data_IF_275009707146
#
_entry.id   IF_275009707146
#
_cell.length_a   1.000
_cell.length_b   1.000
_cell.length_c   1.000
_cell.angle_alpha   90.00
_cell.angle_beta   90.00
_cell.angle_gamma   90.00
#
_symmetry.space_group_name_H-M   'P 1'
#
loop_
_entity.id
_entity.type
_entity.pdbx_description
1 polymer ?
#
# COMPACT_ATOMS: atom_id res chain seq x y z
N UNK A 1 -10.47 -17.77 11.09
CA UNK A 1 -10.33 -17.44 9.52
C UNK A 1 -11.21 -18.20 8.68
N UNK A 2 -10.67 -19.64 8.71
CA UNK A 2 -11.23 -20.26 7.64
C UNK A 2 -12.88 -20.99 8.10
N UNK A 3 -13.14 -21.11 9.19
CA UNK A 3 -14.44 -21.32 9.44
C UNK A 3 -15.54 -20.06 9.37
N UNK A 4 -14.66 -18.92 9.92
CA UNK A 4 -15.81 -17.98 9.99
C UNK A 4 -15.90 -17.21 8.20
N UNK A 5 -15.11 -18.17 7.16
CA UNK A 5 -15.14 -17.45 5.46
C UNK A 5 -15.97 -18.44 5.16
N UNK A 6 -15.97 -20.13 5.83
CA UNK A 6 -17.51 -20.86 5.82
C UNK A 6 -18.76 -20.67 6.04
N UNK A 7 -18.50 -19.86 7.30
CA UNK A 7 -20.33 -18.75 7.43
C UNK A 7 -20.30 -17.74 6.95
N UNK A 8 -19.16 -17.04 6.35
CA UNK A 8 -19.79 -15.61 5.48
C UNK A 8 -20.19 -16.54 4.22
N UNK A 9 -19.55 -16.79 3.51
CA UNK A 9 -19.82 -17.70 1.99
C UNK A 9 -21.15 -18.16 1.67
N UNK A 10 -21.87 -18.27 0.71
CA UNK A 10 -23.24 -19.31 0.73
C UNK A 10 -22.49 -20.50 0.75
N UNK A 11 -23.05 -21.53 0.87
CA UNK A 11 -22.62 -22.66 0.76
C UNK A 11 -22.32 -23.34 -0.42
N UNK A 12 -23.66 -23.15 -1.64
CA UNK A 12 -23.41 -23.54 -3.02
C UNK A 12 -22.20 -22.57 -3.32
N UNK A 13 -21.51 -21.48 -3.25
CA UNK A 13 -20.64 -20.86 -3.79
C UNK A 13 -19.14 -21.29 -3.25
N UNK A 14 -19.29 -22.41 -2.23
CA UNK A 14 -17.97 -22.53 -1.38
C UNK A 14 -16.83 -23.28 -2.67
N UNK A 15 -17.31 -24.31 -3.23
CA UNK A 15 -16.94 -24.95 -4.47
C UNK A 15 -16.07 -24.13 -5.71
N UNK A 16 -16.70 -22.96 -5.86
CA UNK A 16 -16.25 -22.19 -6.99
C UNK A 16 -15.61 -20.62 -6.29
N UNK A 17 -15.46 -20.68 -5.17
CA UNK A 17 -14.81 -19.59 -4.07
C UNK A 17 -13.10 -20.07 -4.26
N UNK A 18 -12.11 -18.96 -5.21
CA UNK A 18 -10.86 -19.36 -5.06
C UNK A 18 -10.07 -18.72 -4.09
N UNK A 19 -9.33 -19.58 -3.33
CA UNK A 19 -8.86 -19.07 -1.76
C UNK A 19 -7.22 -18.87 -2.66
N UNK A 20 -6.29 -18.15 -2.38
CA UNK A 20 -4.83 -17.96 -2.34
C UNK A 20 -4.39 -17.37 -1.02
N UNK A 21 -3.46 -17.99 -1.09
CA UNK A 21 -1.85 -17.13 -0.12
C UNK A 21 -0.72 -16.68 -0.85
N UNK A 22 -0.58 -14.99 -0.41
CA UNK A 22 0.56 -15.07 -0.94
C UNK A 22 1.06 -14.41 0.55
N UNK A 23 2.06 -14.91 0.51
CA UNK A 23 3.49 -14.76 1.79
C UNK A 23 4.49 -13.60 1.88
N UNK A 24 5.02 -12.64 2.31
CA UNK A 24 5.15 -11.74 2.03
C UNK A 24 6.89 -11.66 2.60
N UNK A 25 8.02 -10.39 2.88
CA UNK A 25 8.82 -10.16 3.56
C UNK A 25 9.52 -11.39 4.36
N UNK A 26 8.45 -11.72 5.67
CA UNK A 26 8.81 -12.67 6.31
C UNK A 26 9.23 -13.92 6.10
N UNK A 27 8.17 -14.42 5.27
CA UNK A 27 8.71 -15.49 4.32
C UNK A 27 9.85 -15.67 3.25
N UNK A 28 10.35 -13.84 2.35
CA UNK A 28 11.77 -14.04 2.08
C UNK A 28 12.51 -13.98 2.94
N UNK A 29 12.60 -13.46 4.24
CA UNK A 29 13.41 -13.55 5.37
C UNK A 29 13.83 -15.43 5.46
N UNK A 30 12.92 -15.92 5.91
CA UNK A 30 12.96 -17.43 6.24
C UNK A 30 13.36 -18.28 5.02
N UNK A 31 13.01 -17.90 3.78
CA UNK A 31 13.57 -18.83 2.58
C UNK A 31 14.98 -18.26 2.55
N UNK A 32 15.27 -16.97 2.37
CA UNK A 32 17.19 -16.74 2.87
C UNK A 32 17.79 -17.58 3.92
N UNK A 33 17.08 -17.46 5.01
CA UNK A 33 17.95 -18.63 6.16
C UNK A 33 17.68 -19.74 5.68
N UNK A 34 16.70 -20.66 5.78
CA UNK A 34 16.39 -21.86 5.24
C UNK A 34 15.30 -22.19 4.07
N UNK A 35 15.89 -22.42 3.24
CA UNK A 35 14.70 -22.48 2.12
C UNK A 35 13.70 -23.62 2.56
N UNK A 36 14.20 -25.15 3.01
CA UNK A 36 13.30 -26.42 3.45
C UNK A 36 12.28 -25.77 4.29
N UNK A 37 12.77 -25.20 5.15
CA UNK A 37 11.86 -24.48 6.22
C UNK A 37 10.99 -24.00 5.86
N UNK A 38 11.22 -22.83 5.05
CA UNK A 38 10.01 -22.01 3.98
C UNK A 38 9.10 -23.00 3.05
N UNK A 39 9.85 -23.83 2.46
CA UNK A 39 8.75 -24.85 2.06
C UNK A 39 7.68 -25.71 2.65
N UNK A 40 8.43 -26.25 3.87
CA UNK A 40 7.39 -27.11 4.90
C UNK A 40 6.74 -26.22 5.26
N UNK A 41 6.65 -24.61 5.54
CA UNK A 41 5.57 -23.91 6.06
C UNK A 41 4.55 -23.62 5.19
N UNK A 42 5.13 -23.35 3.95
CA UNK A 42 4.36 -22.67 2.41
C UNK A 42 3.02 -24.53 2.18
N UNK A 43 4.23 -25.78 2.29
CA UNK A 43 3.54 -26.90 2.28
C UNK A 43 2.27 -27.00 3.39
N UNK A 44 2.34 -26.60 4.34
CA UNK A 44 1.55 -27.18 5.64
C UNK A 44 0.28 -26.31 5.35
N UNK A 45 0.60 -25.16 5.16
CA UNK A 45 -0.72 -23.91 4.84
C UNK A 45 -1.17 -24.33 3.37
N UNK A 46 -0.61 -24.70 2.52
CA UNK A 46 -1.01 -25.08 1.30
C UNK A 46 -2.36 -26.63 1.41
N UNK A 47 -1.58 -27.63 2.30
CA UNK A 47 -2.71 -28.81 2.80
C UNK A 47 -3.72 -28.32 3.35
N UNK A 48 -3.80 -27.25 4.56
CA UNK A 48 -4.76 -27.09 5.28
C UNK A 48 -5.74 -25.89 4.48
N UNK A 49 -5.77 -25.35 3.51
CA UNK A 49 -6.16 -24.38 2.69
C UNK A 49 -7.18 -25.24 1.52
N UNK A 50 -6.09 -26.60 1.29
CA UNK A 50 -7.00 -27.25 0.32
C UNK A 50 -7.72 -28.62 0.73
N UNK A 51 -7.71 -28.33 2.12
CA UNK A 51 -9.21 -28.93 3.03
C UNK A 51 -10.34 -28.49 3.31
N UNK A 52 -10.13 -27.10 2.95
CA UNK A 52 -11.26 -26.13 3.03
C UNK A 52 -11.87 -26.44 2.45
N UNK A 53 -13.48 -26.32 1.94
CA UNK A 53 -14.34 -26.65 1.03
C UNK A 53 -14.30 -25.60 -0.56
N UNK A 54 -12.91 -24.84 -0.26
CA UNK A 54 -12.61 -23.53 -1.30
C UNK A 54 -12.10 -24.16 -2.22
N UNK A 55 -12.02 -23.10 -3.57
CA UNK A 55 -11.22 -23.67 -5.02
C UNK A 55 -10.09 -23.21 -4.77
N UNK A 56 -8.82 -23.96 -3.96
CA UNK A 56 -7.59 -23.58 -3.31
C UNK A 56 -6.61 -23.19 -4.86
N UNK A 57 -5.83 -21.98 -4.93
CA UNK A 57 -5.46 -21.92 -6.07
C UNK A 57 -4.22 -21.83 -5.95
N UNK A 58 -3.30 -21.55 -4.49
CA UNK A 58 -1.76 -21.86 -4.84
C UNK A 58 -1.83 -21.35 -3.48
N UNK A 59 -0.74 -21.77 -2.93
CA UNK A 59 0.31 -20.50 -1.68
C UNK A 59 1.76 -20.67 -1.99
N UNK A 60 1.67 -19.30 -2.23
CA UNK A 60 3.51 -18.72 -2.54
C UNK A 60 4.40 -17.35 -2.04
N UNK A 61 5.14 -17.05 -2.53
CA UNK A 61 5.73 -16.26 -1.72
C UNK A 61 6.03 -15.03 -2.83
N UNK A 62 5.32 -13.58 -2.43
CA UNK A 62 5.45 -12.59 -3.00
C UNK A 62 6.42 -11.88 -3.12
N UNK A 63 7.16 -11.57 -4.91
CA UNK A 63 8.10 -10.25 -4.82
C UNK A 63 7.83 -9.14 -4.10
N UNK A 64 9.03 -8.66 -3.52
CA UNK A 64 8.39 -7.06 -3.07
C UNK A 64 8.23 -5.76 -3.57
N UNK A 65 8.56 -6.08 -5.18
CA UNK A 65 7.30 -5.27 -6.71
C UNK A 65 6.45 -5.67 -7.00
N UNK A 66 6.22 -7.44 -7.22
CA UNK A 66 4.63 -8.17 -6.59
C UNK A 66 3.97 -7.27 -5.36
N UNK A 67 4.08 -7.01 -4.42
CA UNK A 67 3.98 -6.70 -3.16
C UNK A 67 3.27 -4.80 -3.45
N UNK A 68 4.23 -4.02 -3.63
CA UNK A 68 3.79 -2.81 -4.00
C UNK A 68 2.97 -2.34 -5.36
N UNK A 69 3.60 -3.53 -6.27
CA UNK A 69 2.77 -3.10 -7.19
C UNK A 69 1.15 -3.72 -6.94
N UNK A 70 0.58 -4.41 -6.34
CA UNK A 70 -0.90 -4.87 -5.73
C UNK A 70 -1.20 -3.85 -4.65
N UNK A 71 -0.43 -3.37 -4.26
CA UNK A 71 -0.64 -2.07 -3.21
C UNK A 71 -0.78 -1.40 -3.95
N UNK A 72 -0.53 -0.67 -4.48
CA UNK A 72 -0.72 0.57 -5.86
C UNK A 72 -2.39 -0.07 -6.51
N UNK A 73 -2.58 -0.82 -7.43
CA UNK A 73 -3.45 -1.25 -8.13
C UNK A 73 -4.83 -1.04 -6.92
N UNK A 74 -4.35 -1.66 -5.67
CA UNK A 74 -5.64 -1.85 -5.09
C UNK A 74 -5.81 -0.39 -4.32
N UNK A 75 -5.36 0.83 -4.38
CA UNK A 75 -5.73 1.82 -3.87
C UNK A 75 -6.16 2.87 -4.79
N UNK A 76 -5.77 2.77 -6.46
CA UNK A 76 -6.46 3.30 -7.05
C UNK A 76 -7.53 2.42 -8.05
N UNK A 77 -7.70 1.47 -7.86
CA UNK A 77 -9.00 0.44 -7.64
C UNK A 77 -9.83 1.22 -7.08
N UNK A 78 -9.74 1.49 -6.05
CA UNK A 78 -10.92 1.47 -4.84
C UNK A 78 -11.02 3.34 -5.04
N UNK A 79 -10.42 4.29 -5.27
CA UNK A 79 -10.41 5.64 -5.31
C UNK A 79 -11.39 5.89 -7.04
N UNK A 80 -11.26 4.67 -7.71
CA UNK A 80 -11.99 4.66 -8.87
C UNK A 80 -10.74 5.75 -10.02
N UNK A 81 -9.58 5.31 -10.01
CA UNK A 81 -8.48 5.95 -10.69
C UNK A 81 -7.96 5.72 -11.84
N UNK A 82 -8.46 3.99 -12.32
CA UNK A 82 -8.35 4.09 -13.40
C UNK A 82 -9.70 3.70 -14.46
N UNK A 83 -10.97 4.59 -13.83
CA UNK A 83 -11.80 4.92 -15.00
C UNK A 83 -11.77 6.17 -15.62
N UNK A 84 -11.75 5.87 -17.00
CA UNK A 84 -12.02 7.35 -18.03
C UNK A 84 -13.66 7.80 -17.51
N UNK A 85 -13.36 9.02 -17.42
CA UNK A 85 -14.83 9.46 -17.52
C UNK A 85 -15.12 9.98 -18.89
N UNK A 86 -16.02 9.24 -19.81
CA UNK A 86 -16.42 9.74 -21.13
C UNK A 86 -17.31 10.48 -20.53
N UNK A 87 -17.34 11.44 -22.30
CA UNK A 87 -18.19 12.42 -22.47
C UNK A 87 -18.06 13.77 -21.68
N UNK A 88 -19.04 14.77 -21.86
CA UNK A 88 -18.87 16.35 -21.38
C UNK A 88 -17.93 16.22 -20.13
N UNK A 89 -18.36 15.42 -19.02
CA UNK A 89 -17.41 15.17 -17.69
C UNK A 89 -16.20 14.88 -17.76
N UNK A 90 -15.52 13.90 -18.78
CA UNK A 90 -14.19 14.20 -19.36
C UNK A 90 -13.81 15.98 -19.21
N UNK A 91 -14.42 17.05 -19.89
CA UNK A 91 -14.03 18.28 -20.09
C UNK A 91 -13.57 18.97 -18.53
N UNK A 92 -14.73 18.66 -17.72
CA UNK A 92 -14.49 18.92 -16.17
C UNK A 92 -13.68 18.13 -15.22
N UNK A 93 -13.28 17.30 -15.51
CA UNK A 93 -12.49 16.41 -15.06
C UNK A 93 -10.86 16.75 -14.97
N UNK A 94 -10.66 17.11 -16.17
CA UNK A 94 -9.65 17.55 -16.89
C UNK A 94 -8.93 18.43 -16.64
N UNK A 95 -9.84 19.67 -15.62
CA UNK A 95 -9.44 21.12 -15.34
C UNK A 95 -8.77 20.64 -14.10
N UNK A 96 -9.46 19.19 -13.60
CA UNK A 96 -8.87 19.30 -11.97
C UNK A 96 -7.73 18.20 -11.25
N UNK A 97 -6.90 17.40 -12.14
CA UNK A 97 -6.16 16.22 -11.86
C UNK A 97 -4.69 16.57 -12.83
N UNK A 98 -4.04 16.91 -12.19
CA UNK A 98 -2.30 16.72 -12.81
C UNK A 98 -1.59 15.19 -12.79
N UNK A 99 -2.37 14.48 -11.76
CA UNK A 99 -1.86 13.10 -11.47
C UNK A 99 -2.63 12.42 -11.36
N UNK A 100 -2.84 11.24 -12.78
CA UNK A 100 -3.36 10.65 -12.89
C UNK A 100 -3.88 9.32 -12.23
N UNK A 101 -2.97 9.24 -11.07
CA UNK A 101 -3.07 8.02 -9.86
C UNK A 101 -2.04 7.85 -9.01
N UNK A 102 -3.05 7.80 -7.40
CA UNK A 102 -2.33 7.57 -6.18
C UNK A 102 -0.97 7.34 -5.96
N UNK A 103 0.49 7.59 -5.71
CA UNK A 103 1.39 6.38 -5.32
C UNK A 103 0.99 5.71 -4.20
N UNK A 104 1.19 4.76 -3.66
CA UNK A 104 1.22 3.53 -2.76
C UNK A 104 2.48 3.38 -1.56
N UNK A 105 2.60 3.67 -0.87
CA UNK A 105 3.99 3.50 0.14
C UNK A 105 2.87 2.28 1.70
N UNK A 106 3.81 1.32 1.55
CA UNK A 106 3.22 0.14 2.45
C UNK A 106 4.29 0.03 3.59
N UNK A 107 3.85 -0.05 4.92
CA UNK A 107 5.30 -0.17 5.67
C UNK A 107 4.32 -1.67 6.41
N UNK A 108 5.14 -2.87 6.23
CA UNK A 108 5.10 -3.91 6.89
C UNK A 108 6.26 -4.14 8.26
N UNK A 109 5.72 -5.02 8.86
CA UNK A 109 7.28 -5.90 9.67
C UNK A 109 8.76 -5.68 9.05
N UNK A 110 8.80 -6.31 7.96
CA UNK A 110 10.10 -6.76 7.57
C UNK A 110 10.67 -6.53 6.10
N UNK A 111 9.46 -5.31 5.37
CA UNK A 111 9.54 -4.70 4.66
C UNK A 111 9.03 -3.22 4.39
N UNK A 112 9.15 -2.27 3.64
CA UNK A 112 8.54 -1.51 3.12
C UNK A 112 8.80 -0.99 1.51
N UNK A 113 7.37 -0.84 0.83
CA UNK A 113 7.32 -0.27 -0.93
C UNK A 113 7.23 1.11 -0.71
N UNK A 114 7.30 1.25 -1.53
CA UNK A 114 6.91 2.82 -2.49
C UNK A 114 6.89 2.40 -3.54
N UNK A 115 5.71 2.80 -4.74
CA UNK A 115 4.86 2.27 -5.83
C UNK A 115 4.29 3.52 -6.51
N UNK A 116 4.80 4.04 -7.49
CA UNK A 116 3.82 5.38 -8.20
C UNK A 116 4.25 5.25 -9.35
N UNK A 117 3.65 5.93 -9.90
CA UNK A 117 3.83 6.47 -11.72
C UNK A 117 4.75 7.38 -11.64
N UNK A 118 5.61 7.10 -12.30
CA UNK A 118 6.68 8.12 -12.84
C UNK A 118 6.61 8.80 -14.46
N UNK A 119 6.48 10.03 -14.69
CA UNK A 119 6.77 10.48 -15.87
C UNK A 119 8.22 10.83 -16.06
N UNK A 120 9.19 10.55 -15.40
CA UNK A 120 10.64 10.91 -16.21
C UNK A 120 10.96 9.40 -16.63
N UNK A 121 12.25 9.79 -17.04
CA UNK A 121 12.76 8.95 -17.55
C UNK A 121 13.45 7.62 -16.77
N UNK A 122 12.90 6.11 -16.71
CA UNK A 122 13.81 5.20 -15.32
C UNK A 122 15.36 5.33 -15.66
N UNK A 123 16.18 5.12 -14.89
CA UNK A 123 17.99 5.09 -14.72
C UNK A 123 17.82 3.63 -14.48
N UNK A 124 16.79 3.19 -14.18
CA UNK A 124 16.65 1.66 -12.89
C UNK A 124 15.87 0.75 -13.76
N UNK A 125 15.56 0.37 -14.97
CA UNK A 125 14.88 -0.69 -15.63
C UNK A 125 14.40 -2.03 -13.98
N UNK A 126 14.85 -1.95 -13.71
CA UNK A 126 14.62 -3.36 -12.29
C UNK A 126 14.08 -2.79 -11.49
N UNK A 127 13.76 -1.48 -11.69
CA UNK A 127 12.27 -0.96 -10.64
C UNK A 127 11.24 -0.51 -11.47
N UNK A 128 11.28 -0.68 -12.52
CA UNK A 128 10.16 -0.29 -13.46
C UNK A 128 9.18 -1.39 -14.17
N UNK A 129 8.23 -1.53 -13.68
CA UNK A 129 6.67 -2.22 -14.22
C UNK A 129 6.02 -1.71 -15.21
N UNK A 130 5.19 -2.41 -16.20
CA UNK A 130 4.34 -1.66 -17.06
C UNK A 130 2.95 -2.74 -16.85
N UNK A 131 2.13 -1.71 -17.34
CA UNK A 131 0.90 -1.93 -16.91
C UNK A 131 -0.03 -1.59 -17.88
N UNK A 132 -0.83 -2.26 -18.50
CA UNK A 132 -1.73 -1.90 -19.40
C UNK A 132 -3.14 -2.13 -18.50
N UNK A 133 -3.97 -1.22 -18.24
CA UNK A 133 -5.18 -1.19 -17.36
C UNK A 133 -6.58 -0.28 -17.69
N UNK A 134 -7.34 -0.65 -18.52
CA UNK A 134 -8.62 0.12 -18.91
C UNK A 134 -8.06 0.82 -19.98
N UNK A 135 -7.58 0.51 -21.11
CA UNK A 135 -7.09 1.19 -22.14
C UNK A 135 -6.13 2.17 -22.35
N UNK A 136 -4.78 1.74 -21.10
CA UNK A 136 -4.21 3.21 -20.95
C UNK A 136 -2.79 2.46 -20.54
N UNK A 137 -1.32 2.38 -20.88
CA UNK A 137 -0.62 2.58 -20.15
C UNK A 137 0.03 3.08 -19.34
N UNK A 138 0.57 2.39 -18.05
CA UNK A 138 1.17 2.84 -16.98
C UNK A 138 2.48 2.63 -16.70
N UNK A 139 3.69 3.55 -16.84
CA UNK A 139 4.68 2.99 -16.43
C UNK A 139 5.54 3.81 -14.65
N UNK A 140 5.34 2.41 -13.91
CA UNK A 140 5.25 2.09 -12.64
C UNK A 140 6.53 2.27 -12.21
N UNK A 141 6.69 2.58 -10.99
CA UNK A 141 7.82 2.99 -10.29
C UNK A 141 8.10 1.79 -9.06
N UNK A 142 8.81 1.06 -8.88
CA UNK A 142 8.37 0.14 -7.64
C UNK A 142 9.47 0.16 -7.06
N UNK A 143 9.84 -0.11 -5.68
CA UNK A 143 11.13 -0.66 -4.92
C UNK A 143 9.77 -0.68 -3.45
N UNK A 144 10.90 -2.53 -3.05
CA UNK A 144 11.10 -3.24 -1.69
C UNK A 144 12.02 -3.39 -1.24
N UNK A 145 12.29 -2.25 0.08
CA UNK A 145 13.43 -2.51 1.03
C UNK A 145 12.96 -3.35 2.08
N UNK A 146 13.50 -4.67 1.42
CA UNK A 146 13.78 -5.76 2.18
C UNK A 146 14.46 -5.61 3.78
N UNK A 147 14.12 -5.43 5.29
CA UNK A 147 14.58 -5.33 6.46
C UNK A 147 14.30 -3.74 6.85
N UNK A 148 13.75 -3.09 6.10
CA UNK A 148 13.66 -1.91 6.42
C UNK A 148 11.87 -1.91 6.51
N UNK A 149 11.14 -2.73 6.87
CA UNK A 149 9.88 -2.88 7.81
C UNK A 149 10.28 -2.72 9.28
N UNK A 150 9.62 -1.41 9.98
CA UNK A 150 9.95 -1.33 11.63
C UNK A 150 10.15 -2.68 12.46
N UNK A 151 10.12 -3.59 12.48
CA UNK A 151 9.78 -4.47 13.19
C UNK A 151 11.41 -4.33 13.18
N UNK A 152 12.10 -4.73 11.96
CA UNK A 152 13.39 -5.15 11.35
C UNK A 152 14.25 -3.92 11.23
N UNK A 153 13.91 -2.99 11.36
CA UNK A 153 14.67 -1.47 11.22
C UNK A 153 14.80 -1.33 12.74
N UNK A 154 13.96 -1.55 13.90
CA UNK A 154 14.45 -1.92 15.47
C UNK A 154 15.34 -2.80 15.63
N UNK A 155 15.44 -3.66 15.07
CA UNK A 155 16.42 -4.75 15.29
C UNK A 155 18.13 -4.24 14.38
N UNK A 156 17.95 -3.88 13.27
CA UNK A 156 18.97 -2.75 12.55
C UNK A 156 19.65 -1.94 13.66
N UNK A 157 18.61 -0.99 14.46
CA UNK A 157 18.87 -0.05 14.98
C UNK A 157 19.88 -0.53 16.52
N UNK A 158 19.07 -1.43 16.62
CA UNK A 158 19.71 -1.98 18.28
C UNK A 158 21.37 -2.67 17.58
N UNK A 159 20.95 -3.20 16.60
CA UNK A 159 22.46 -4.01 16.47
C UNK A 159 23.39 -2.85 16.25
N UNK A 160 23.27 -1.90 15.35
CA UNK A 160 24.26 -0.58 15.13
C UNK A 160 25.07 -0.18 16.49
N UNK A 161 23.54 0.01 17.49
CA UNK A 161 23.49 1.01 18.40
C UNK A 161 24.77 -0.15 19.41
N UNK A 162 24.41 -1.60 19.65
CA UNK A 162 25.22 -2.23 20.35
C UNK A 162 26.66 -2.43 19.48
N UNK A 163 27.02 -2.25 18.36
CA UNK A 163 28.10 -2.00 17.80
C UNK A 163 28.92 -1.02 18.07
N UNK A 164 28.34 0.61 18.27
CA UNK A 164 29.01 1.73 18.30
C UNK A 164 29.45 2.01 19.87
N UNK A 165 28.77 1.08 20.76
CA UNK A 165 28.99 1.11 21.77
C UNK A 165 30.64 0.45 22.30
N UNK A 166 31.49 1.13 22.60
CA UNK A 166 32.68 0.75 23.03
C UNK A 166 32.87 0.20 23.76
N UNK A 167 31.69 -0.01 24.79
CA UNK A 167 32.09 -0.49 26.35
C UNK A 167 30.50 -0.84 26.60
N UNK A 168 30.37 -1.12 26.69
CA UNK A 168 28.65 -1.99 27.23
C UNK A 168 29.40 -2.90 28.22
N UNK A 169 30.12 -2.43 29.68
CA UNK A 169 30.41 -2.97 30.76
C UNK A 169 29.34 -3.78 31.41
N UNK A 170 28.34 -3.60 31.43
CA UNK A 170 27.18 -4.63 32.07
C UNK A 170 26.01 -4.94 30.91
N UNK A 171 26.38 -4.94 30.00
CA UNK A 171 25.36 -5.93 29.41
C UNK A 171 23.72 -5.11 28.74
N UNK A 172 23.94 -3.54 29.37
CA UNK A 172 22.88 -2.69 29.27
C UNK A 172 23.00 -1.70 27.93
N UNK A 173 22.17 -1.50 27.34
CA UNK A 173 21.86 -0.26 26.21
C UNK A 173 20.90 0.54 26.35
N UNK A 174 21.07 1.36 27.08
CA UNK A 174 20.48 2.90 27.37
C UNK A 174 20.10 3.16 25.46
N UNK A 175 18.49 3.41 25.03
CA UNK A 175 17.79 3.29 23.92
C UNK A 175 16.98 4.70 24.20
N UNK A 176 17.43 5.72 23.07
CA UNK A 176 16.30 6.71 23.24
C UNK A 176 14.65 6.36 22.47
N UNK A 177 14.74 5.49 21.79
CA UNK A 177 13.66 5.40 20.74
C UNK A 177 12.46 4.63 21.91
N UNK A 178 12.81 4.53 23.53
CA UNK A 178 11.79 3.70 24.05
C UNK A 178 11.43 4.62 25.66
N UNK A 179 10.16 4.45 25.85
CA UNK A 179 10.07 5.31 27.36
C UNK A 179 10.73 5.43 28.13
N UNK A 180 10.94 6.16 28.90
CA UNK A 180 11.78 6.51 30.13
C UNK A 180 10.71 5.27 31.60
N UNK A 181 11.84 4.23 31.80
CA UNK A 181 11.49 3.16 32.73
C UNK A 181 10.99 2.13 32.27
N UNK A 182 11.02 2.16 30.64
CA UNK A 182 10.94 0.63 30.03
C UNK A 182 11.93 -0.01 29.89
N UNK A 183 12.03 -1.26 30.35
CA UNK A 183 12.99 -2.20 30.01
C UNK A 183 12.51 -3.75 29.48
N UNK A 184 13.71 -4.33 28.27
CA UNK A 184 13.56 -5.35 27.70
C UNK A 184 14.76 -6.27 27.96
N UNK A 185 14.71 -7.44 27.99
CA UNK A 185 15.80 -8.18 27.91
C UNK A 185 15.62 -8.90 26.36
N UNK A 186 17.32 -9.39 25.84
CA UNK A 186 17.07 -9.60 24.33
C UNK A 186 18.72 -11.08 24.51
N UNK A 187 17.83 -11.82 24.05
CA UNK A 187 18.89 -13.09 23.75
C UNK A 187 19.56 -13.06 22.42
N UNK A 188 21.50 -12.66 22.52
CA UNK A 188 22.21 -12.25 21.55
C UNK A 188 22.04 -13.18 20.41
N UNK A 189 22.04 -14.85 21.05
CA UNK A 189 22.37 -15.68 19.92
C UNK A 189 20.76 -15.48 19.33
N UNK A 190 20.02 -15.58 19.77
CA UNK A 190 18.61 -15.62 18.81
C UNK A 190 18.03 -14.20 17.93
N UNK A 191 18.69 -12.86 18.48
CA UNK A 191 18.98 -11.85 18.15
C UNK A 191 19.93 -11.99 17.07
N UNK A 192 20.80 -12.14 17.10
CA UNK A 192 21.51 -12.59 15.73
C UNK A 192 21.14 -14.02 14.71
N UNK A 193 20.62 -14.74 14.88
CA UNK A 193 20.10 -15.58 14.03
C UNK A 193 19.05 -14.63 12.64
N UNK A 194 18.57 -13.91 13.06
CA UNK A 194 17.80 -12.66 11.69
C UNK A 194 19.01 -12.27 11.05
N UNK A 195 18.33 -12.39 9.71
CA UNK A 195 19.10 -12.83 8.52
C UNK A 195 19.28 -10.66 8.11
N UNK A 196 18.85 -9.48 9.14
CA UNK A 196 19.05 -8.71 8.82
C UNK A 196 19.58 -7.75 9.73
N UNK A 197 20.27 -8.81 10.71
CA UNK A 197 21.16 -8.60 11.34
C UNK A 197 22.12 -9.10 11.71
N UNK A 198 22.54 -10.42 11.32
CA UNK A 198 23.43 -11.46 10.88
C UNK A 198 24.92 -10.88 10.36
N UNK A 199 25.30 -9.64 9.60
CA UNK A 199 26.40 -9.34 9.61
C UNK A 199 27.09 -8.74 9.88
N UNK A 200 26.24 -7.86 12.01
CA UNK A 200 26.62 -7.24 12.66
C UNK A 200 26.87 -8.14 13.35
N UNK A 201 27.08 -9.13 14.10
CA UNK A 201 26.83 -10.26 14.99
C UNK A 201 28.89 -10.11 14.96
N UNK A 202 29.13 -9.41 16.44
CA UNK A 202 30.54 -9.63 16.97
C UNK A 202 30.47 -10.85 18.02
N UNK A 203 31.56 -10.88 18.45
CA UNK A 203 31.48 -11.97 20.23
C UNK A 203 31.37 -10.97 21.15
N UNK A 204 30.64 -11.08 21.37
CA UNK A 204 29.88 -10.10 22.85
C UNK A 204 30.23 -10.63 24.32
N UNK A 205 30.62 -10.19 25.13
CA UNK A 205 31.04 -11.21 26.43
C UNK A 205 29.67 -11.44 27.04
N UNK A 206 28.59 -11.15 26.28
CA UNK A 206 27.05 -12.01 27.71
C UNK A 206 26.39 -12.58 26.34
N UNK A 207 25.46 -12.97 27.04
CA UNK A 207 24.50 -13.59 26.14
C UNK A 207 22.98 -12.81 26.23
N UNK A 208 22.96 -12.13 27.44
CA UNK A 208 21.78 -10.85 27.27
C UNK A 208 21.72 -10.17 27.26
N UNK A 209 21.04 -9.36 26.19
CA UNK A 209 20.89 -7.16 26.13
C UNK A 209 19.88 -7.12 26.88
N UNK A 210 20.17 -6.32 28.04
CA UNK A 210 19.12 -5.51 28.91
C UNK A 210 19.49 -3.68 28.34
N UNK A 211 17.96 -3.92 27.18
CA UNK A 211 17.37 -2.40 26.43
C UNK A 211 16.49 -1.69 27.91
N UNK A 212 17.47 -0.23 28.42
CA UNK A 212 16.46 0.76 29.52
C UNK A 212 16.30 1.69 28.66
N UNK A 213 14.28 2.54 28.26
CA UNK A 213 14.69 3.57 27.51
C UNK A 213 14.85 4.62 28.65
N UNK A 214 14.90 5.75 27.37
CA UNK A 214 15.53 7.19 28.00
C UNK A 214 14.44 8.16 27.70
N UNK A 215 13.29 8.10 26.04
CA UNK A 215 12.22 8.67 25.74
C UNK A 215 13.14 9.60 25.18
N UNK A 216 13.69 9.78 24.56
CA UNK A 216 14.50 10.76 24.04
C UNK A 216 14.19 11.25 22.32
N UNK A 217 12.87 11.79 21.57
CA UNK A 217 12.85 11.68 20.43
C UNK A 217 14.24 12.00 19.27
N UNK A 218 14.72 13.49 19.86
CA UNK A 218 15.66 13.70 18.71
C UNK A 218 17.12 13.03 18.80
N UNK A 219 17.53 12.38 19.85
CA UNK A 219 18.50 10.70 19.74
C UNK A 219 17.82 10.02 19.04
N UNK A 220 16.77 9.10 19.31
CA UNK A 220 15.91 8.35 18.18
C UNK A 220 16.28 8.19 17.17
N UNK A 221 15.88 9.56 16.75
CA UNK A 221 15.39 10.46 15.47
C UNK A 221 17.20 10.20 14.71
N UNK A 222 17.79 10.72 15.53
CA UNK A 222 19.43 10.59 15.08
C UNK A 222 20.28 9.05 14.60
N UNK A 223 19.84 8.17 15.98
CA UNK A 223 19.54 6.82 15.61
C UNK A 223 19.16 5.69 14.60
N UNK A 224 18.36 6.42 14.02
CA UNK A 224 17.23 5.84 13.22
C UNK A 224 17.67 6.47 11.70
N UNK A 225 18.12 7.43 11.87
CA UNK A 225 18.81 8.14 10.10
C UNK A 225 19.56 7.15 10.08
N UNK A 226 21.13 7.13 10.93
CA UNK A 226 21.75 6.33 10.11
C UNK A 226 21.88 4.68 9.82
N UNK A 227 20.20 4.29 9.80
CA UNK A 227 19.90 3.35 8.58
C UNK A 227 20.27 3.52 7.85
N UNK A 228 19.73 4.75 7.34
CA UNK A 228 19.58 5.20 5.86
C UNK A 228 21.16 5.73 4.90
N UNK A 229 21.73 4.93 4.40
CA UNK A 229 23.06 4.80 3.84
C UNK A 229 22.80 5.82 2.52
N UNK A 230 22.97 7.39 2.55
CA UNK A 230 22.83 8.06 1.33
C UNK A 230 24.67 8.73 0.32
N UNK A 231 25.37 7.98 1.34
CA UNK A 231 26.76 8.23 0.67
C UNK A 231 27.08 7.93 -0.90
N UNK A 232 26.45 6.94 -1.48
CA UNK A 232 26.71 6.37 -2.62
C UNK A 232 25.24 6.81 -3.50
N UNK A 233 25.52 7.33 -4.92
CA UNK A 233 24.16 7.40 -5.50
C UNK A 233 24.76 7.01 -6.92
N UNK A 234 24.20 6.38 -7.71
CA UNK A 234 25.17 6.70 -8.85
C UNK A 234 24.17 7.01 -10.37
N UNK A 235 22.71 7.21 -9.51
CA UNK A 235 21.76 7.74 -10.61
C UNK A 235 21.44 9.38 -10.40
N UNK A 236 20.49 9.94 -10.81
CA UNK A 236 20.20 11.60 -10.77
C UNK A 236 19.80 11.39 -9.56
N UNK A 237 19.01 10.95 -8.58
CA UNK A 237 18.51 11.02 -7.04
C UNK A 237 18.39 9.38 -7.12
N UNK A 238 18.33 9.30 -5.37
CA UNK A 238 18.43 8.42 -4.96
C UNK A 238 17.51 8.24 -3.44
N UNK A 239 16.62 7.25 -3.10
CA UNK A 239 16.02 6.91 -1.79
C UNK A 239 17.58 6.83 -0.48
N UNK A 240 17.90 5.90 -0.46
CA UNK A 240 18.70 5.15 0.66
C UNK A 240 19.77 4.04 0.19
N UNK A 241 20.65 3.70 0.12
CA UNK A 241 21.27 2.87 0.11
C UNK A 241 21.73 2.77 -1.31
N UNK A 242 22.15 3.36 -2.25
CA UNK A 242 22.47 3.70 -3.36
C UNK A 242 21.11 3.34 -4.54
N UNK A 243 19.81 3.08 -3.88
CA UNK A 243 18.70 2.67 -5.34
C UNK A 243 17.95 4.09 -5.27
N UNK A 244 17.81 3.76 -6.55
CA UNK A 244 17.28 4.95 -7.90
C UNK A 244 15.80 5.17 -7.46
N UNK A 245 15.36 6.44 -7.00
CA UNK A 245 14.30 7.19 -6.76
C UNK A 245 13.95 8.11 -7.59
N UNK A 246 12.98 8.06 -8.22
CA UNK A 246 12.45 9.43 -8.90
C UNK A 246 11.75 10.55 -8.42
N UNK A 247 12.02 11.80 -8.47
CA UNK A 247 11.30 12.73 -8.18
C UNK A 247 9.47 12.57 -7.63
N UNK A 248 9.34 12.52 -6.16
CA UNK A 248 8.15 11.90 -5.52
C UNK A 248 7.07 13.12 -6.12
N UNK A 249 6.03 12.68 -7.12
CA UNK A 249 5.07 13.35 -7.71
C UNK A 249 3.71 12.51 -7.65
N UNK A 250 2.56 13.99 -7.52
CA UNK A 250 1.26 13.26 -7.04
C UNK A 250 0.74 12.72 -5.63
N UNK A 251 -0.06 12.50 -5.29
CA UNK A 251 -0.93 12.12 -3.80
C UNK A 251 -0.20 10.80 -3.41
N UNK A 252 -0.23 10.19 -2.81
CA UNK A 252 0.44 8.50 -2.03
C UNK A 252 -1.21 8.42 -0.80
N UNK A 253 -0.78 7.22 -0.66
CA UNK A 253 -1.91 6.20 0.22
C UNK A 253 -0.64 5.77 0.79
N UNK A 254 -0.76 5.95 2.21
CA UNK A 254 0.11 5.73 3.24
C UNK A 254 -0.46 4.61 4.05
N UNK A 255 -0.29 3.38 4.17
CA UNK A 255 -1.40 2.18 4.60
C UNK A 255 -0.30 1.30 5.47
N UNK A 256 -1.45 0.27 5.89
CA UNK A 256 -0.49 -0.63 7.10
C UNK A 256 -0.01 -0.33 8.01
N UNK A 257 1.26 -0.47 8.49
CA UNK A 257 1.72 0.40 10.01
C UNK A 257 1.96 1.79 9.69
N UNK A 258 2.19 2.15 8.60
CA UNK A 258 1.70 3.84 8.53
C UNK A 258 0.88 4.27 9.14
N UNK A 259 -0.56 3.86 8.31
CA UNK A 259 -1.67 4.36 8.88
C UNK A 259 -2.05 3.91 10.74
N UNK A 260 -1.73 2.43 10.73
CA UNK A 260 -2.04 2.01 12.22
C UNK A 260 -1.08 3.09 13.46
N UNK A 261 0.00 3.20 13.25
CA UNK A 261 1.06 4.04 13.82
C UNK A 261 0.70 5.35 13.75
N UNK A 262 -0.11 6.29 12.79
CA UNK A 262 0.05 7.55 12.92
C UNK A 262 -1.68 7.70 13.38
N UNK A 263 -2.49 6.82 13.36
CA UNK A 263 -4.04 6.78 13.96
C UNK A 263 -3.54 6.73 15.37
N UNK A 264 -3.16 5.84 16.07
CA UNK A 264 -2.43 5.70 17.25
C UNK A 264 -2.24 7.04 18.02
N UNK A 265 -1.28 7.75 17.30
CA UNK A 265 -1.45 8.91 17.99
C UNK A 265 -2.23 9.97 17.37
N UNK A 266 -3.08 9.50 17.05
CA UNK A 266 -4.57 10.42 16.59
C UNK A 266 -3.68 11.52 15.43
N UNK A 267 -2.59 11.09 14.40
CA UNK A 267 -2.46 12.37 13.52
C UNK A 267 -2.55 11.63 12.17
N UNK A 268 -3.88 10.77 12.05
CA UNK A 268 -4.67 10.67 10.56
C UNK A 268 -5.46 11.71 11.01
N UNK A 269 -6.37 12.28 9.66
CA UNK A 269 -7.19 13.68 9.45
C UNK A 269 -8.29 13.01 8.48
N UNK A 270 -9.19 13.00 7.97
CA UNK A 270 -10.46 12.56 7.14
C UNK A 270 -10.51 13.94 6.10
N UNK A 271 -10.13 15.31 6.63
CA UNK A 271 -10.15 16.40 5.78
C UNK A 271 -8.95 16.75 5.27
N UNK A 272 -7.76 16.82 5.72
CA UNK A 272 -6.68 17.16 5.27
C UNK A 272 -5.46 16.47 6.08
N UNK A 273 -4.37 15.99 5.11
CA UNK A 273 -3.34 15.57 6.46
C UNK A 273 -2.43 17.01 7.42
N UNK A 274 -2.18 16.56 8.61
CA UNK A 274 -1.75 17.49 9.20
C UNK A 274 0.00 17.64 8.85
N UNK A 275 0.20 19.17 9.40
CA UNK A 275 1.52 19.62 8.96
C UNK A 275 2.86 19.17 9.83
N UNK A 276 3.50 18.76 8.86
CA UNK A 276 4.55 18.25 9.20
C UNK A 276 5.32 18.16 10.92
N UNK A 277 5.33 19.91 11.06
CA UNK A 277 5.71 20.21 12.79
C UNK A 277 4.35 19.29 13.80
N UNK A 278 3.55 19.53 13.34
CA UNK A 278 2.48 19.38 14.54
C UNK A 278 2.91 17.66 14.56
N UNK A 279 2.67 16.84 13.38
CA UNK A 279 3.33 15.50 13.42
C UNK A 279 4.63 14.97 14.04
N UNK A 280 5.68 15.81 14.21
CA UNK A 280 6.69 15.24 14.82
C UNK A 280 6.88 15.94 16.06
N UNK A 281 6.19 17.35 16.39
CA UNK A 281 5.81 17.84 18.47
C UNK A 281 4.57 17.06 18.94
N UNK A 282 3.60 16.09 18.07
CA UNK A 282 2.94 14.61 18.67
C UNK A 282 3.79 13.55 18.94
N UNK A 283 4.79 13.07 18.45
CA UNK A 283 5.54 12.20 18.23
C UNK A 283 6.86 12.19 19.26
N UNK A 284 7.15 13.24 19.45
CA UNK A 284 7.95 13.77 20.85
C UNK A 284 7.58 14.00 21.42
N UNK A 285 6.10 14.54 22.09
CA UNK A 285 5.68 14.67 23.55
C UNK A 285 4.65 13.35 23.97
N UNK A 286 5.21 12.58 22.77
CA UNK A 286 5.07 10.83 23.10
C UNK A 286 5.68 10.64 23.61
N UNK A 287 7.03 10.12 23.26
CA UNK A 287 8.09 9.66 23.49
C UNK A 287 8.57 9.87 24.95
N UNK A 288 8.59 11.31 25.20
CA UNK A 288 8.90 11.46 26.64
C UNK A 288 8.06 11.45 27.69
N UNK A 289 6.92 10.45 27.33
CA UNK A 289 5.72 9.91 29.04
C UNK A 289 6.75 9.39 29.49
N UNK A 290 6.81 8.88 30.40
CA UNK A 290 7.09 7.78 31.30
C UNK A 290 6.21 6.49 30.71
N UNK A 291 6.97 5.44 30.98
CA UNK A 291 6.54 3.98 30.41
C UNK A 291 5.53 3.74 31.16
N UNK A 292 5.08 3.72 32.81
CA UNK A 292 3.83 3.65 33.50
C UNK A 292 3.21 4.41 33.42
N UNK A 293 2.88 5.82 32.71
CA UNK A 293 1.86 6.63 32.20
C UNK A 293 1.79 6.02 31.51
N UNK A 294 2.30 6.03 30.01
CA UNK A 294 1.86 5.05 29.03
C UNK A 294 1.05 3.98 28.45
N UNK A 295 1.64 3.25 29.75
CA UNK A 295 0.99 1.76 30.03
C UNK A 295 -0.61 1.78 30.67
N UNK A 296 -0.69 2.66 31.44
CA UNK A 296 -1.81 3.11 32.46
C UNK A 296 -3.01 3.49 31.52
N UNK A 297 -2.61 4.56 30.41
CA UNK A 297 -3.50 5.27 29.94
C UNK A 297 -3.67 4.40 28.54
N UNK A 298 -2.93 3.38 28.11
CA UNK A 298 -3.41 2.63 26.74
C UNK A 298 -3.40 0.91 27.32
N UNK A 299 -3.77 0.86 28.41
CA UNK A 299 -3.81 -0.43 29.39
C UNK A 299 -4.27 -1.65 28.08
N UNK A 300 -5.70 -1.29 27.21
CA UNK A 300 -5.77 -2.02 26.46
C UNK A 300 -5.08 -2.59 25.18
N UNK A 301 -3.99 -1.74 24.83
CA UNK A 301 -3.05 -2.01 24.03
C UNK A 301 -2.47 -3.03 24.27
N UNK A 302 -1.96 -4.57 23.73
CA UNK A 302 -0.90 -5.33 23.85
C UNK A 302 0.93 -4.69 24.39
N UNK A 303 1.10 -4.56 25.45
CA UNK A 303 2.63 -4.03 25.55
C UNK A 303 3.67 -4.43 24.85
N UNK A 304 3.49 -5.08 24.07
CA UNK A 304 4.38 -5.63 22.80
C UNK A 304 3.88 -4.49 21.89
N UNK A 305 3.04 -4.10 21.40
CA UNK A 305 2.67 -2.90 20.29
C UNK A 305 3.08 -1.58 20.75
N UNK A 306 2.89 -1.48 22.00
CA UNK A 306 2.52 -0.26 22.84
C UNK A 306 3.83 0.41 23.49
N UNK A 307 4.76 -0.52 23.63
CA UNK A 307 6.55 -0.40 23.92
C UNK A 307 6.95 0.65 22.70
N UNK A 308 6.46 -0.11 21.29
CA UNK A 308 7.16 0.68 20.17
C UNK A 308 6.84 1.37 19.10
N UNK A 309 5.91 2.20 19.90
CA UNK A 309 5.25 3.58 18.96
C UNK A 309 5.56 4.41 19.11
N UNK A 310 6.99 4.99 20.14
CA UNK A 310 7.68 5.98 19.87
C UNK A 310 8.77 5.38 18.88
N UNK A 311 9.99 4.23 18.80
CA UNK A 311 10.17 4.13 17.82
C UNK A 311 9.58 4.31 16.42
N UNK A 312 8.28 4.22 16.31
CA UNK A 312 7.18 3.71 14.94
C UNK A 312 7.21 4.82 14.60
N UNK A 313 6.82 5.77 15.15
CA UNK A 313 6.40 7.39 15.00
C UNK A 313 7.42 7.80 14.41
N UNK A 314 8.87 7.84 15.13
CA UNK A 314 10.25 8.30 14.47
C UNK A 314 10.51 7.85 13.59
N UNK A 315 10.97 6.10 13.35
CA UNK A 315 11.00 5.71 12.21
C UNK A 315 10.42 6.03 10.59
N UNK A 316 8.70 6.53 11.16
CA UNK A 316 8.27 6.25 9.87
C UNK A 316 8.54 8.03 9.13
N UNK A 317 8.74 8.93 10.75
CA UNK A 317 9.09 10.29 9.65
C UNK A 317 9.79 10.19 9.01
N UNK A 318 11.29 9.03 10.04
CA UNK A 318 12.58 9.21 9.05
C UNK A 318 12.75 8.55 7.99
N UNK A 319 12.31 7.80 7.73
CA UNK A 319 11.70 6.86 6.32
C UNK A 319 11.15 8.15 5.66
N UNK A 320 9.85 8.59 5.75
CA UNK A 320 9.39 9.50 4.71
C UNK A 320 10.18 10.65 4.53
N UNK A 321 11.18 11.20 5.09
CA UNK A 321 11.92 12.55 4.86
C UNK A 321 12.99 11.91 4.26
N UNK A 322 13.64 11.28 5.27
CA UNK A 322 15.24 10.79 4.72
C UNK A 322 15.54 9.84 3.70
N UNK A 323 14.09 8.80 3.87
CA UNK A 323 14.35 7.81 3.01
C UNK A 323 13.83 7.77 1.45
N UNK A 324 12.65 8.37 1.85
CA UNK A 324 11.61 8.72 0.56
C UNK A 324 10.88 10.46 0.01
N UNK A 325 12.28 11.07 0.63
CA UNK A 325 12.47 12.69 0.24
C UNK A 325 10.89 13.11 0.22
N UNK A 326 10.17 12.92 0.97
CA UNK A 326 8.68 13.70 1.36
C UNK A 326 9.38 14.74 2.61
N UNK A 327 9.89 15.78 2.04
CA UNK A 327 9.68 16.93 2.61
C UNK A 327 8.88 17.92 3.02
N UNK A 328 9.14 19.09 4.05
CA UNK A 328 7.90 20.11 4.72
C UNK A 328 6.80 20.46 3.08
N UNK A 329 7.83 21.03 2.01
CA UNK A 329 7.48 21.24 0.37
C UNK A 329 5.79 20.46 0.00
N UNK A 330 6.34 18.99 -0.10
CA UNK A 330 5.05 17.96 -0.67
C UNK A 330 4.66 17.14 0.97
N UNK A 331 4.98 17.02 2.11
CA UNK A 331 4.15 16.19 3.35
C UNK A 331 2.60 15.90 2.76
N UNK A 332 2.18 17.32 2.86
CA UNK A 332 0.80 17.43 2.17
C UNK A 332 0.19 16.56 1.22
N UNK A 333 0.87 15.83 0.28
CA UNK A 333 0.25 14.59 -0.48
C UNK A 333 0.47 13.38 0.58
N UNK A 334 0.29 13.07 1.59
CA UNK A 334 0.58 11.91 1.91
C UNK A 334 -0.81 12.00 3.01
N UNK A 335 -1.90 10.45 2.27
CA UNK A 335 -2.86 10.10 2.95
C UNK A 335 -2.48 9.06 3.65
N UNK A 336 -2.56 8.77 5.09
CA UNK A 336 -2.59 8.16 5.89
C UNK A 336 -3.94 7.36 5.63
N UNK A 337 -4.13 6.05 4.89
CA UNK A 337 -5.35 5.40 4.67
C UNK A 337 -5.55 3.68 5.81
N UNK A 338 -6.73 3.46 6.42
CA UNK A 338 -6.85 2.08 6.57
C UNK A 338 -7.67 1.86 5.71
N UNK A 339 -8.23 2.06 5.66
CA UNK A 339 -9.94 2.08 4.52
C UNK A 339 -9.99 2.62 3.45
N UNK A 340 -10.27 2.76 2.09
CA UNK A 340 -11.04 2.88 1.15
C UNK A 340 -12.61 2.92 1.19
N UNK A 341 -13.98 3.37 1.46
CA UNK A 341 -14.67 2.98 1.27
C UNK A 341 -14.62 1.49 2.63
N UNK A 342 -15.42 0.25 2.28
CA UNK A 342 -15.57 -0.42 3.21
C UNK A 342 -14.42 -1.48 2.99
N UNK A 343 -13.54 -1.61 2.00
CA UNK A 343 -12.43 -2.32 1.97
C UNK A 343 -10.64 -1.77 2.76
N UNK A 344 -10.09 -2.71 2.91
CA UNK A 344 -9.11 -2.13 3.28
C UNK A 344 -8.12 -2.18 2.30
N UNK A 345 -6.88 -0.96 2.44
CA UNK A 345 -5.80 -0.76 1.78
C UNK A 345 -4.77 -1.25 2.19
N UNK A 346 -4.29 -2.19 1.33
CA UNK A 346 -3.51 -2.82 1.17
C UNK A 346 -2.97 -4.17 -0.18
N UNK A 347 -2.04 -4.56 -0.16
CA UNK A 347 -2.15 -5.47 -1.73
C UNK A 347 -3.22 -6.60 -1.85
N UNK A 348 -3.82 -7.10 -1.26
CA UNK A 348 -4.51 -8.13 -1.66
C UNK A 348 -5.75 -8.42 -2.69
N UNK A 349 -6.28 -7.31 -2.66
CA UNK A 349 -6.97 -6.59 -3.71
C UNK A 349 -6.49 -6.65 -5.26
N UNK A 350 -5.68 -5.73 -5.19
CA UNK A 350 -4.81 -6.10 -6.56
C UNK A 350 -4.34 -7.42 -6.74
N UNK A 351 -4.11 -8.25 -6.22
CA UNK A 351 -3.37 -9.62 -6.20
C UNK A 351 -4.41 -10.55 -6.37
N UNK A 352 -6.07 -10.47 -5.96
CA UNK A 352 -7.18 -11.21 -6.18
C UNK A 352 -7.24 -10.64 -7.53
N UNK A 353 -7.46 -9.12 -7.85
CA UNK A 353 -8.20 -8.91 -9.04
C UNK A 353 -7.27 -9.22 -10.47
N UNK A 354 -5.89 -9.65 -10.07
CA UNK A 354 -5.19 -9.85 -10.87
C UNK A 354 -5.66 -11.40 -11.85
N UNK A 355 -4.96 -12.18 -10.30
CA UNK A 355 -5.12 -13.85 -10.95
C UNK A 355 -6.54 -14.19 -10.88
N UNK A 356 -7.66 -13.66 -10.99
CA UNK A 356 -9.14 -13.48 -11.40
C UNK A 356 -9.30 -13.00 -12.90
N UNK A 357 -8.35 -12.37 -13.51
CA UNK A 357 -8.64 -11.78 -14.55
C UNK A 357 -9.36 -10.51 -14.47
N UNK A 358 -9.75 -9.51 -13.15
CA UNK A 358 -10.77 -9.00 -13.03
C UNK A 358 -10.48 -7.43 -13.64
N UNK A 359 -9.00 -7.34 -13.95
CA UNK A 359 -9.06 -5.86 -14.39
C UNK A 359 -8.87 -6.10 -15.88
N UNK A 360 -9.27 -5.19 -16.99
CA UNK A 360 -9.09 -5.52 -18.00
C UNK A 360 -8.21 -4.87 -18.44
N UNK A 361 -7.31 -5.22 -19.81
CA UNK A 361 -6.25 -3.99 -20.50
C UNK A 361 -6.96 -3.04 -21.18
N UNK A 362 -8.00 -3.46 -21.97
CA UNK A 362 -8.59 -2.35 -22.71
C UNK A 362 -10.32 -1.99 -21.55
N UNK A 363 -10.68 -1.03 -21.86
CA UNK A 363 -12.16 -0.98 -21.50
C UNK A 363 -13.24 -1.73 -22.72
N UNK A 364 -14.01 -2.59 -21.24
CA UNK A 364 -15.01 -3.05 -22.32
C UNK A 364 -15.97 -1.75 -23.41
N UNK A 365 -16.21 -2.94 -24.44
CA UNK A 365 -16.74 -1.73 -25.43
C UNK A 365 -18.18 -1.63 -25.30
N UNK A 366 -18.47 0.13 -24.66
CA UNK A 366 -19.44 1.13 -24.90
C UNK A 366 -20.58 1.31 -25.75
N UNK A 367 -21.28 0.31 -25.91
CA UNK A 367 -22.54 1.25 -26.73
C UNK A 367 -22.56 2.54 -27.01
N UNK A 368 -22.70 3.37 -28.07
CA UNK A 368 -22.66 4.49 -28.76
C UNK A 368 -23.48 5.59 -28.07
N UNK A 369 -24.70 4.96 -28.02
CA UNK A 369 -25.96 5.24 -27.28
C UNK A 369 -26.10 4.52 -25.64
N UNK A 370 -26.58 5.56 -24.59
CA UNK A 370 -27.24 4.90 -23.81
C UNK A 370 -28.95 3.94 -24.29
N UNK A 371 -29.08 3.08 -23.01
CA UNK A 371 -30.02 2.24 -23.66
C UNK A 371 -31.21 3.10 -23.74
N UNK A 372 -31.54 4.21 -23.10
CA UNK A 372 -32.36 5.15 -22.92
C UNK A 372 -32.43 6.32 -24.28
N UNK A 373 -31.49 6.65 -24.69
CA UNK A 373 -31.17 7.52 -25.69
C UNK A 373 -31.29 6.56 -27.47
N UNK A 374 -30.64 5.35 -27.33
CA UNK A 374 -30.99 4.31 -28.45
C UNK A 374 -32.50 4.01 -28.63
N UNK A 375 -33.34 3.79 -27.64
CA UNK A 375 -34.67 3.62 -27.72
C UNK A 375 -35.68 4.72 -28.28
N UNK A 376 -34.87 6.01 -27.44
CA UNK A 376 -35.68 7.07 -28.17
C UNK A 376 -35.58 7.84 -29.32
N UNK A 377 -33.91 7.62 -30.06
CA UNK A 377 -33.86 7.80 -31.41
C UNK A 377 -34.70 6.51 -31.98
N UNK A 378 -34.79 5.29 -31.52
CA UNK A 378 -35.75 4.36 -32.80
C UNK A 378 -37.36 5.07 -32.53
N UNK A 379 -37.84 5.16 -31.40
CA UNK A 379 -38.80 5.53 -31.51
C UNK A 379 -38.93 6.84 -32.52
N UNK A 380 -37.81 7.94 -31.79
CA UNK A 380 -38.12 8.98 -33.47
C UNK A 380 -38.33 8.76 -34.90
N UNK A 381 -37.28 7.75 -35.21
CA UNK A 381 -36.78 7.54 -36.10
C UNK A 381 -38.22 6.57 -36.76
N UNK A 382 -38.81 5.79 -36.11
CA UNK A 382 -40.09 5.42 -36.09
C UNK A 382 -41.28 6.31 -36.72
N UNK A 383 -41.33 6.91 -35.78
CA UNK A 383 -42.05 8.41 -36.06
C UNK A 383 -42.34 8.89 -37.09
N UNK A 384 -40.93 9.30 -37.75
CA UNK A 384 -40.53 10.06 -38.96
C UNK A 384 -41.01 9.67 -39.96
N UNK A 385 -40.89 8.22 -40.06
CA UNK A 385 -40.80 7.20 -41.37
C UNK A 385 -42.38 6.58 -41.13
N UNK A 386 -43.40 6.70 -40.25
CA UNK A 386 -44.63 6.98 -40.35
C UNK A 386 -45.54 8.10 -41.02
N UNK A 387 -44.96 9.17 -40.49
CA UNK A 387 -45.23 10.60 -40.93
C UNK A 387 -44.90 10.86 -42.55
N UNK A 388 -43.80 10.27 -43.01
CA UNK A 388 -43.51 10.08 -44.11
C UNK A 388 -44.35 9.22 -45.27
N UNK A 389 -44.68 8.26 -44.92
CA UNK A 389 -45.68 7.16 -45.55
C UNK A 389 -46.65 7.51 -45.46
N UNK A 390 -47.27 8.12 -44.14
CA UNK A 390 -48.41 8.94 -44.40
C UNK A 390 -48.67 10.31 -45.22
N UNK A 391 -47.79 11.21 -45.57
CA UNK A 391 -47.38 12.01 -46.52
C UNK A 391 -47.77 11.79 -47.84
N UNK A 392 -46.91 10.50 -48.06
CA UNK A 392 -46.75 9.98 -49.29
C UNK A 392 -48.01 9.20 -49.77
N UNK A 393 -48.83 8.91 -48.61
CA UNK A 393 -50.18 8.18 -48.89
C UNK A 393 -51.05 9.45 -49.23
N UNK A 394 -51.34 10.38 -48.73
CA UNK A 394 -52.05 11.59 -48.96
C UNK A 394 -51.78 12.09 -50.43
N UNK A 395 -50.29 12.14 -50.53
CA UNK A 395 -49.90 12.63 -51.92
C UNK A 395 -50.75 11.77 -53.09
N UNK A 396 -50.31 10.36 -52.84
CA UNK A 396 -50.69 9.60 -54.26
C UNK A 396 -51.73 9.17 -54.29
N UNK A 397 -52.76 9.55 -53.13
CA UNK A 397 -54.29 9.44 -52.92
C UNK A 397 -55.17 10.17 -52.78
N UNK A 398 -55.14 10.80 -54.34
CA UNK A 398 -55.82 12.24 -54.96
C UNK A 398 -57.38 11.35 -54.44
N UNK A 399 -57.83 12.16 -53.96
CA UNK A 399 -59.42 11.68 -53.51
C UNK A 399 -60.46 12.11 -54.89
N UNK A 400 -60.89 11.24 -55.52
CA UNK A 400 -61.52 10.97 -56.77
C UNK A 400 -62.35 12.13 -56.76
N UNK A 401 -62.79 13.09 -55.81
CA UNK A 401 -64.27 13.98 -55.68
C UNK A 401 -63.42 15.36 -56.38
N UNK A 402 -62.16 15.40 -57.11
CA UNK A 402 -61.87 16.55 -58.04
C UNK A 402 -61.51 16.12 -59.49
N UNK A 403 -62.84 15.87 -60.16
CA UNK A 403 -63.03 14.72 -61.67
C UNK A 403 -64.59 15.58 -61.51
N UNK A 404 -65.17 16.13 -61.22
CA UNK A 404 -66.30 16.98 -61.97
C UNK A 404 -66.48 17.89 -62.47
N UNK A 405 -66.44 18.13 -63.61
CA UNK A 405 -67.08 19.33 -64.20
C UNK A 405 -66.01 20.14 -64.81
N UNK A 406 -65.79 20.52 -66.60
CA UNK A 406 -65.99 21.22 -67.44
C UNK A 406 -66.43 20.58 -68.43
N UNK A 407 -67.60 20.70 -69.05
CA UNK A 407 -68.06 20.43 -70.41
C UNK A 407 -67.55 21.38 -71.29
#
# INVERSE_FOLDING_TARGET
CLQQAKEVIPSAQHKETPVYLGATAGMRLLRRQNESAADEVLSSVGNTLRSAPFNFQGARIISGEEEGAYGWITINYLLGNFKQVSGWKKLLYTLKSLSETSGALDLGGASTQITFVSKHVSESPENQLYFRLYGKDYQVYTHSFLCYGKDQALQQKLARDLQASTSTPNSSLPDPCFHKGYERTININEFFKNPCTSDKKKQLPFSQLYIKGEGDYQKCRESIQKLFNKSNCRFSSCSFNGIYLPPVQGDFGAFSAFYFVMNFLNLTSESSPLALNKVTSTIESFCARPWQEVKTAYHHIKEKYLSEYCFSGAYILSLLENGYAFTENNWQKIHFLGKIGSSDAGWTLGYMLNLTNMIPAEEPASPPLSHGSYVGLMVLCSLVLVSVLLFAWLLFHKPKCLQKGIV
#
